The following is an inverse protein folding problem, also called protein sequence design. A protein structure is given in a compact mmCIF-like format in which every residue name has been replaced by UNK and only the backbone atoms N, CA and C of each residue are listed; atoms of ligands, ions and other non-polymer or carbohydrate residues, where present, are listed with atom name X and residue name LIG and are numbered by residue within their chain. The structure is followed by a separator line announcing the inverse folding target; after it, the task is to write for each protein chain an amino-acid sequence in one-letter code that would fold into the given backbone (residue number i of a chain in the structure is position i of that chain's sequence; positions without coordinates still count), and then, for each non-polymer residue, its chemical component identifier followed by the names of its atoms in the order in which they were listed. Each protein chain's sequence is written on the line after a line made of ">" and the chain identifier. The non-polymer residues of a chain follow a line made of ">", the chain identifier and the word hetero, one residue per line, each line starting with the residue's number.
data_IF_687471848327
#
_entry.id   IF_687471848327
#
_cell.length_a   1.000
_cell.length_b   1.000
_cell.length_c   1.000
_cell.angle_alpha   90.00
_cell.angle_beta   90.00
_cell.angle_gamma   90.00
#
_symmetry.space_group_name_H-M   'P 1'
#
loop_
_entity.id
_entity.type
_entity.pdbx_description
1 polymer ?
#
# COMPACT_ATOMS: atom_id res chain seq x y z
N UNK A 1 18.56 4.85 -1.64
CA UNK A 1 18.34 6.57 -1.73
C UNK A 1 17.04 6.90 -1.61
N UNK A 2 16.25 7.89 -0.65
CA UNK A 2 14.82 8.45 -0.73
C UNK A 2 14.74 9.13 -1.80
N UNK A 3 13.95 8.77 -3.11
CA UNK A 3 13.95 9.45 -4.13
C UNK A 3 12.46 9.56 -4.11
N UNK A 4 11.68 10.94 -4.69
CA UNK A 4 10.83 11.17 -5.10
C UNK A 4 10.11 10.98 -6.54
N UNK A 5 9.55 10.03 -7.03
CA UNK A 5 9.47 9.56 -8.34
C UNK A 5 11.02 8.92 -8.71
N UNK A 6 10.70 7.30 -8.55
CA UNK A 6 11.80 6.59 -8.83
C UNK A 6 12.21 6.37 -10.47
N UNK A 7 10.99 6.06 -11.22
CA UNK A 7 11.64 6.30 -12.70
C UNK A 7 11.89 7.35 -13.44
N UNK A 8 11.74 8.90 -12.52
CA UNK A 8 12.83 10.21 -12.99
C UNK A 8 13.92 10.07 -12.53
N UNK A 9 13.83 9.51 -11.26
CA UNK A 9 15.40 9.49 -10.71
C UNK A 9 16.11 8.65 -11.73
N UNK A 10 15.86 7.96 -12.11
CA UNK A 10 16.70 6.46 -12.72
C UNK A 10 16.75 7.07 -14.51
N UNK A 11 15.85 7.77 -14.91
CA UNK A 11 16.06 8.71 -16.12
C UNK A 11 17.02 9.83 -16.37
N UNK A 12 17.43 10.43 -14.79
CA UNK A 12 18.47 11.75 -14.82
C UNK A 12 19.60 10.81 -15.04
N UNK A 13 20.27 9.57 -14.46
CA UNK A 13 20.81 8.46 -14.15
C UNK A 13 21.83 8.38 -15.38
N UNK A 14 20.78 8.05 -16.31
CA UNK A 14 21.09 7.36 -17.48
C UNK A 14 21.10 8.51 -18.57
N UNK A 15 20.78 9.25 -18.09
CA UNK A 15 21.12 10.57 -19.47
C UNK A 15 22.42 11.77 -18.86
N UNK A 16 23.29 10.87 -18.39
CA UNK A 16 24.83 11.49 -18.02
C UNK A 16 25.13 11.61 -19.53
N UNK A 17 25.71 12.88 -18.89
CA UNK A 17 26.48 13.63 -20.22
C UNK A 17 25.32 13.97 -21.59
N UNK A 18 24.50 14.02 -21.24
CA UNK A 18 23.41 14.66 -22.10
C UNK A 18 22.11 15.42 -21.62
N UNK A 19 21.14 15.89 -22.74
CA UNK A 19 19.67 16.01 -21.77
C UNK A 19 18.71 15.00 -21.81
N UNK A 20 17.89 15.19 -21.49
CA UNK A 20 16.74 13.94 -20.99
C UNK A 20 16.26 14.61 -22.68
N UNK A 21 15.42 13.33 -23.38
CA UNK A 21 14.40 13.38 -24.31
C UNK A 21 13.28 13.65 -23.64
N UNK A 22 12.57 13.76 -24.53
CA UNK A 22 10.97 14.10 -24.73
C UNK A 22 10.31 13.09 -23.72
N UNK A 23 10.36 11.78 -23.89
CA UNK A 23 10.33 10.52 -23.98
C UNK A 23 10.46 9.86 -22.31
N UNK A 24 12.16 10.72 -21.88
CA UNK A 24 12.58 10.45 -20.47
C UNK A 24 11.73 11.21 -19.88
N UNK A 25 11.09 12.38 -20.22
CA UNK A 25 10.27 13.67 -19.34
C UNK A 25 9.18 13.32 -19.12
N UNK A 26 8.39 12.29 -20.08
CA UNK A 26 7.34 12.37 -19.86
C UNK A 26 6.74 11.86 -18.28
N UNK A 27 7.79 10.83 -17.81
CA UNK A 27 7.07 10.60 -16.39
C UNK A 27 7.07 11.23 -15.28
N UNK A 28 7.60 12.67 -15.51
CA UNK A 28 7.24 13.72 -14.51
C UNK A 28 6.26 14.81 -14.96
N UNK A 29 5.69 14.58 -16.26
CA UNK A 29 4.35 15.38 -16.63
C UNK A 29 2.97 14.14 -16.15
N UNK A 30 2.98 13.38 -16.45
CA UNK A 30 2.15 11.73 -15.97
C UNK A 30 2.10 12.25 -14.33
N UNK A 31 2.99 12.02 -13.87
CA UNK A 31 3.14 11.95 -12.11
C UNK A 31 2.64 14.08 -11.28
N UNK A 32 2.95 14.90 -12.78
CA UNK A 32 2.28 16.44 -12.43
C UNK A 32 0.99 16.37 -12.70
N UNK A 33 0.47 15.64 -13.89
CA UNK A 33 -1.39 15.64 -14.07
C UNK A 33 -1.73 14.67 -12.97
N UNK A 34 -1.02 13.61 -12.58
CA UNK A 34 -2.22 13.01 -11.35
C UNK A 34 -1.32 13.33 -9.47
N UNK A 35 -0.79 14.26 -9.57
CA UNK A 35 -0.24 14.73 -7.90
C UNK A 35 -1.62 14.81 -7.10
N UNK A 36 -2.46 15.94 -7.69
CA UNK A 36 -3.67 15.82 -6.75
C UNK A 36 -4.52 14.72 -6.60
N UNK A 37 -4.92 13.55 -7.42
CA UNK A 37 -5.40 12.87 -6.57
C UNK A 37 -4.80 12.19 -5.34
N UNK A 38 -3.32 12.21 -6.06
CA UNK A 38 -2.76 10.92 -5.36
C UNK A 38 -2.90 12.06 -3.72
N UNK A 39 -2.16 13.07 -3.59
CA UNK A 39 -2.51 13.93 -2.35
C UNK A 39 -3.42 13.50 -1.97
N UNK A 40 -4.53 13.89 -2.41
CA UNK A 40 -5.80 13.56 -1.93
C UNK A 40 -6.27 11.74 -1.29
N UNK A 41 -5.03 11.45 -2.12
CA UNK A 41 -5.12 9.51 -1.34
C UNK A 41 -4.70 9.78 -0.31
N UNK A 42 -3.52 10.14 -0.62
CA UNK A 42 -2.51 10.09 0.76
C UNK A 42 -3.32 10.31 2.18
N UNK A 43 -3.75 12.18 1.74
CA UNK A 43 -4.48 12.44 2.69
C UNK A 43 -5.86 11.44 3.22
N UNK A 44 -6.81 11.72 2.73
CA UNK A 44 -7.45 10.37 3.44
C UNK A 44 -7.42 8.96 3.73
N UNK A 45 -6.00 8.34 3.54
CA UNK A 45 -5.73 7.38 4.08
C UNK A 45 -4.98 7.58 4.93
N UNK A 46 -4.19 8.76 5.62
CA UNK A 46 -3.34 9.08 6.62
C UNK A 46 -4.91 9.56 7.94
N UNK A 47 -5.80 10.09 7.25
CA UNK A 47 -7.24 10.55 7.90
C UNK A 47 -7.95 9.43 8.40
N UNK A 48 -8.41 8.43 7.68
CA UNK A 48 -9.41 7.70 7.91
C UNK A 48 -8.55 6.32 8.37
N UNK A 49 -7.24 6.06 8.25
CA UNK A 49 -6.83 4.71 8.73
C UNK A 49 -7.16 4.02 9.81
N UNK A 50 -7.16 4.65 10.67
CA UNK A 50 -7.70 3.98 11.90
C UNK A 50 -8.97 3.70 12.19
N UNK A 51 -10.03 4.64 10.95
CA UNK A 51 -11.26 3.51 10.84
C UNK A 51 -11.39 2.63 10.10
N UNK A 52 -10.85 2.23 8.83
CA UNK A 52 -10.70 1.73 7.74
C UNK A 52 -10.08 0.58 8.82
N UNK A 53 -8.84 0.60 9.12
CA UNK A 53 -8.47 -0.80 9.68
C UNK A 53 -9.04 -1.41 11.12
N UNK A 54 -9.84 -0.49 11.80
CA UNK A 54 -10.80 -1.48 12.99
C UNK A 54 -11.86 -1.56 12.69
N UNK A 55 -12.66 -1.26 10.76
CA UNK A 55 -13.89 -2.06 10.60
C UNK A 55 -13.19 -3.03 9.99
N UNK A 56 -11.76 -3.09 9.54
CA UNK A 56 -11.24 -4.84 9.05
C UNK A 56 -11.21 -6.02 10.14
N UNK A 57 -10.75 -5.10 11.30
CA UNK A 57 -10.25 -6.39 12.20
C UNK A 57 -11.96 -6.59 12.97
N UNK A 58 -12.79 -5.94 13.09
CA UNK A 58 -14.45 -5.84 13.22
C UNK A 58 -14.73 -7.17 12.50
N UNK A 59 -14.69 -7.23 11.16
CA UNK A 59 -14.76 -8.28 10.26
C UNK A 59 -14.21 -9.46 10.57
N UNK A 60 -12.46 -9.12 11.17
CA UNK A 60 -11.87 -10.48 11.03
C UNK A 60 -12.74 -11.41 12.67
N UNK A 61 -12.80 -10.16 13.88
CA UNK A 61 -13.36 -10.53 15.23
C UNK A 61 -14.64 -11.55 14.73
N UNK A 62 -15.28 -10.98 14.11
CA UNK A 62 -16.70 -11.86 13.70
C UNK A 62 -16.31 -13.93 13.08
N UNK A 63 -15.40 -13.39 12.52
CA UNK A 63 -14.94 -15.20 11.97
C UNK A 63 -13.61 -15.49 12.98
N UNK A 64 -12.70 -14.71 13.78
CA UNK A 64 -11.55 -15.98 14.42
C UNK A 64 -11.55 -14.51 15.65
N UNK A 65 -12.34 -14.62 16.56
CA UNK A 65 -12.46 -13.97 17.95
C UNK A 65 -11.46 -13.97 18.81
N UNK A 66 -10.84 -15.16 19.02
CA UNK A 66 -9.70 -15.28 19.53
C UNK A 66 -8.43 -14.78 19.46
N UNK A 67 -8.20 -14.55 17.74
CA UNK A 67 -7.11 -14.09 17.33
C UNK A 67 -7.16 -12.46 18.18
N UNK A 68 -8.15 -11.96 17.69
CA UNK A 68 -8.45 -10.12 18.26
C UNK A 68 -8.56 -10.34 19.96
N UNK A 69 -8.89 -10.85 19.58
CA UNK A 69 -8.58 -11.27 21.76
C UNK A 69 -6.84 -10.90 22.26
N UNK A 70 -6.50 -12.03 21.45
CA UNK A 70 -4.60 -12.34 22.02
C UNK A 70 -3.56 -11.78 20.61
N UNK A 71 -4.23 -11.11 19.96
CA UNK A 71 -3.36 -9.98 18.80
C UNK A 71 -3.71 -8.81 18.48
N UNK A 72 -4.54 -8.71 18.84
CA UNK A 72 -5.96 -7.37 17.96
C UNK A 72 -4.95 -6.27 17.87
N UNK A 73 -4.16 -5.59 18.96
CA UNK A 73 -3.45 -4.21 18.74
C UNK A 73 -2.40 -4.79 18.33
N UNK A 74 -1.87 -6.06 17.72
CA UNK A 74 -0.56 -5.69 16.73
C UNK A 74 -1.15 -5.83 15.56
N UNK A 75 -2.12 -6.90 15.39
CA UNK A 75 -3.36 -6.49 13.97
C UNK A 75 -3.05 -5.51 13.44
N UNK A 76 -3.67 -4.31 14.62
CA UNK A 76 -3.62 -3.15 14.13
C UNK A 76 -2.82 -2.03 13.86
N UNK A 77 -1.76 -2.76 14.20
CA UNK A 77 -0.13 -1.82 14.13
C UNK A 77 -0.02 -2.21 12.76
N UNK A 78 0.22 -3.45 12.51
CA UNK A 78 0.73 -4.08 11.18
C UNK A 78 -0.35 -3.72 10.47
N UNK A 79 -1.43 -3.17 10.09
CA UNK A 79 -2.57 -3.32 8.99
C UNK A 79 -2.42 -1.65 8.47
N UNK A 80 -2.19 -0.44 10.21
CA UNK A 80 -1.97 0.96 9.90
C UNK A 80 -0.54 0.92 9.33
N UNK A 81 0.79 0.00 9.11
CA UNK A 81 2.05 0.10 8.79
C UNK A 81 1.84 0.11 7.30
N UNK A 82 1.11 -1.31 6.97
CA UNK A 82 0.29 -1.43 5.58
C UNK A 82 0.31 0.15 5.00
N UNK A 83 -0.90 0.49 5.30
CA UNK A 83 -1.76 1.46 4.79
C UNK A 83 -0.62 3.16 5.09
N UNK A 84 0.15 3.28 5.87
CA UNK A 84 1.23 3.78 5.52
C UNK A 84 1.93 3.70 4.60
N UNK A 85 2.53 2.97 4.34
CA UNK A 85 3.53 2.91 3.36
C UNK A 85 2.67 3.15 2.03
N UNK A 86 1.71 2.19 1.79
CA UNK A 86 1.01 2.56 0.69
C UNK A 86 0.48 4.01 0.20
N UNK A 87 -0.23 4.81 1.31
CA UNK A 87 0.00 6.40 1.40
C UNK A 87 1.57 6.84 0.66
N UNK A 88 2.40 6.61 0.92
CA UNK A 88 3.34 7.37 1.14
C UNK A 88 4.25 6.57 -0.63
N UNK A 89 3.59 5.57 -1.16
CA UNK A 89 4.02 4.51 -2.42
C UNK A 89 2.97 5.66 -3.35
N UNK A 90 1.98 6.28 -3.23
CA UNK A 90 1.16 6.89 -3.60
C UNK A 90 1.64 7.94 -4.15
N UNK A 91 1.67 8.19 -3.02
CA UNK A 91 2.00 10.26 -3.08
C UNK A 91 3.78 10.18 -3.62
N UNK A 92 4.69 9.56 -3.81
CA UNK A 92 5.88 9.51 -4.56
C UNK A 92 5.31 8.77 -6.25
N UNK A 93 4.36 8.16 -6.46
CA UNK A 93 4.31 7.31 -7.41
C UNK A 93 5.70 6.11 -7.86
N UNK A 94 5.89 5.76 -6.52
CA UNK A 94 6.94 4.86 -6.34
C UNK A 94 6.59 2.87 -5.70
N UNK A 95 6.04 2.58 -6.70
CA UNK A 95 5.85 0.99 -6.44
C UNK A 95 6.64 0.22 -5.79
N UNK A 96 7.86 0.30 -6.30
CA UNK A 96 9.41 -0.18 -5.82
C UNK A 96 9.44 -0.24 -4.71
N UNK A 97 9.46 1.27 -3.64
CA UNK A 97 9.37 1.82 -2.36
C UNK A 97 8.35 0.74 -1.95
N UNK A 98 7.34 0.08 -1.93
CA UNK A 98 6.38 -0.78 -1.10
C UNK A 98 6.88 -1.85 -1.30
N UNK A 99 7.26 -2.25 -2.60
CA UNK A 99 7.87 -3.46 -2.36
C UNK A 99 9.74 -3.77 -2.10
N UNK A 100 10.30 -3.26 -2.05
CA UNK A 100 11.24 -3.20 -0.90
C UNK A 100 11.41 -2.55 0.38
N UNK A 101 10.49 -1.51 0.50
CA UNK A 101 10.71 -1.34 2.24
C UNK A 101 9.48 -1.54 3.15
N UNK A 102 8.41 -2.10 2.55
CA UNK A 102 7.06 -2.76 3.18
C UNK A 102 6.97 -4.33 3.06
N UNK A 103 6.91 -4.87 1.61
CA UNK A 103 6.97 -6.20 1.43
C UNK A 103 7.85 -7.31 1.81
N UNK A 104 9.33 -7.02 1.58
CA UNK A 104 10.33 -7.75 1.90
C UNK A 104 10.34 -8.13 3.56
N UNK A 105 9.94 -7.31 4.20
CA UNK A 105 10.01 -7.43 5.62
C UNK A 105 8.69 -8.09 5.48
N UNK A 106 7.44 -7.51 5.71
CA UNK A 106 6.25 -8.39 5.43
C UNK A 106 5.76 -9.44 5.39
N UNK A 107 6.00 -9.65 4.15
CA UNK A 107 6.64 -11.33 3.31
C UNK A 107 7.36 -12.34 4.16
N UNK A 108 8.22 -12.12 4.81
CA UNK A 108 9.19 -12.62 5.94
C UNK A 108 8.38 -13.11 7.16
N UNK A 109 7.25 -11.86 7.33
CA UNK A 109 6.50 -12.06 8.34
C UNK A 109 5.47 -12.97 8.55
N UNK A 110 4.77 -12.88 7.44
CA UNK A 110 3.31 -13.46 6.85
C UNK A 110 4.11 -14.98 6.81
N UNK A 111 5.57 -15.17 6.43
CA UNK A 111 5.50 -16.60 6.38
C UNK A 111 5.83 -17.27 7.77
N UNK A 112 6.62 -16.63 8.31
CA UNK A 112 7.05 -17.16 9.95
C UNK A 112 5.73 -17.34 10.56
N UNK A 113 4.52 -16.77 10.66
CA UNK A 113 3.31 -16.85 11.33
C UNK A 113 2.45 -17.84 10.97
N UNK A 114 2.54 -18.29 9.92
CA UNK A 114 1.77 -19.15 9.14
C UNK A 114 0.36 -18.75 9.39
N UNK A 115 -0.30 -17.80 9.90
CA UNK A 115 -1.90 -17.22 9.56
C UNK A 115 -2.17 -16.79 8.25
N UNK A 116 -1.84 -17.38 7.06
CA UNK A 116 -2.49 -17.04 6.26
C UNK A 116 -3.16 -16.29 5.84
N UNK A 117 -4.61 -17.81 6.13
CA UNK A 117 -5.50 -17.77 6.21
C UNK A 117 -6.66 -16.27 6.90
N UNK A 118 -6.44 -15.81 7.75
CA UNK A 118 -6.69 -15.29 8.87
C UNK A 118 -6.65 -13.56 8.21
N UNK A 119 -4.89 -13.85 7.55
CA UNK A 119 -4.26 -12.28 7.12
C UNK A 119 -5.08 -12.08 5.60
N UNK A 120 -5.68 -13.16 5.00
CA UNK A 120 -6.18 -12.78 3.64
C UNK A 120 -7.59 -12.46 4.03
N UNK A 121 -8.57 -12.81 5.00
CA UNK A 121 -9.67 -12.40 5.52
C UNK A 121 -9.84 -10.58 5.82
N UNK A 122 -8.39 -9.86 6.71
CA UNK A 122 -8.49 -8.81 7.15
C UNK A 122 -8.15 -7.59 5.86
N UNK A 123 -7.09 -8.30 5.18
CA UNK A 123 -6.70 -7.48 4.32
C UNK A 123 -7.86 -7.31 2.85
N UNK A 124 -8.63 -8.28 2.57
CA UNK A 124 -10.03 -8.19 2.08
C UNK A 124 -11.18 -7.07 2.68
N UNK A 125 -11.22 -7.64 3.92
CA UNK A 125 -12.25 -6.54 4.60
C UNK A 125 -11.72 -4.85 4.51
N UNK A 126 -10.04 -5.26 4.53
CA UNK A 126 -9.60 -3.96 4.44
C UNK A 126 -9.99 -3.26 2.63
N UNK A 127 -9.61 -4.16 1.61
CA UNK A 127 -10.15 -3.97 0.30
C UNK A 127 -11.55 -3.14 0.02
N UNK A 128 -12.62 -3.77 0.72
CA UNK A 128 -13.80 -3.89 0.96
C UNK A 128 -13.93 -2.31 1.67
N UNK A 129 -13.33 -1.90 2.92
CA UNK A 129 -13.76 -0.69 3.49
C UNK A 129 -13.15 0.42 2.89
N UNK A 130 -11.90 -0.18 1.84
CA UNK A 130 -11.48 1.36 1.22
C UNK A 130 -12.16 1.39 0.20
N UNK A 131 -12.72 0.07 -0.60
CA UNK A 131 -13.91 0.45 -1.99
C UNK A 131 -14.77 1.07 -1.04
N UNK A 132 -15.22 1.26 -0.23
CA UNK A 132 -16.61 1.50 0.11
C UNK A 132 -16.17 3.13 0.82
N UNK A 133 -15.38 3.41 1.19
CA UNK A 133 -15.18 4.22 2.35
C UNK A 133 -14.27 6.02 1.62
N UNK A 134 -13.63 5.58 0.26
CA UNK A 134 -12.58 6.34 -0.80
C UNK A 134 -13.63 6.38 -1.99
N UNK A 135 -13.42 7.37 -2.43
CA UNK A 135 -13.28 7.68 -3.73
C UNK A 135 -13.19 6.80 -4.86
N UNK A 136 -14.18 6.30 -5.68
CA UNK A 136 -13.25 5.28 -7.17
C UNK A 136 -12.10 5.80 -7.46
N UNK A 137 -11.66 6.91 -7.64
CA UNK A 137 -10.04 7.35 -8.40
C UNK A 137 -8.83 7.22 -6.89
N UNK A 138 -9.61 7.52 -5.73
CA UNK A 138 -8.32 6.52 -5.08
C UNK A 138 -8.41 5.10 -4.97
N UNK A 139 -9.56 4.81 -4.85
CA UNK A 139 -9.82 3.28 -4.21
C UNK A 139 -8.97 2.48 -5.67
N UNK A 140 -9.05 3.03 -6.66
CA UNK A 140 -8.05 2.70 -8.17
C UNK A 140 -6.45 2.73 -7.45
N UNK A 141 -6.17 3.91 -6.66
CA UNK A 141 -4.61 4.14 -6.54
C UNK A 141 -4.23 2.73 -5.72
N UNK A 142 -5.22 2.20 -4.73
CA UNK A 142 -4.76 1.92 -3.72
C UNK A 142 -5.26 0.32 -4.19
N UNK A 143 -5.86 -0.18 -4.53
CA UNK A 143 -6.01 -1.57 -4.72
C UNK A 143 -4.87 -2.44 -5.51
N UNK A 144 -3.87 -1.81 -6.09
CA UNK A 144 -2.55 -2.56 -6.40
C UNK A 144 -1.85 -2.97 -5.39
N UNK A 145 -1.22 -1.86 -4.61
CA UNK A 145 -0.55 -2.61 -3.57
C UNK A 145 -1.32 -3.76 -2.47
N UNK A 146 -2.79 -3.76 -2.18
CA UNK A 146 -3.69 -4.68 -1.48
C UNK A 146 -3.57 -5.99 -2.37
N UNK A 147 -3.37 -6.07 -3.40
CA UNK A 147 -3.51 -7.16 -4.48
C UNK A 147 -1.92 -7.46 -4.17
N UNK A 148 -0.88 -7.04 -4.49
CA UNK A 148 0.37 -7.36 -3.77
C UNK A 148 0.81 -8.13 -2.60
N UNK A 149 -0.06 -7.40 -1.45
CA UNK A 149 -0.27 -7.79 0.21
C UNK A 149 -1.22 -9.65 -0.08
N UNK A 150 -2.12 -9.10 -0.74
CA UNK A 150 -3.26 -10.59 -1.18
C UNK A 150 -2.73 -11.51 -2.06
N UNK A 151 -1.47 -11.28 -2.77
CA UNK A 151 -0.46 -12.04 -3.90
C UNK A 151 0.27 -12.91 -2.96
N UNK A 152 1.11 -11.90 -2.07
CA UNK A 152 2.08 -12.48 -1.12
C UNK A 152 0.99 -13.90 0.08
N UNK A 153 -0.09 -13.31 0.43
CA UNK A 153 -0.49 -14.31 1.36
C UNK A 153 -0.71 -15.90 0.31
N UNK A 154 -1.66 -15.51 -0.62
CA UNK A 154 -1.71 -16.49 -1.79
C UNK A 154 -0.37 -17.60 -1.88
N UNK A 155 0.57 -17.02 -1.82
CA UNK A 155 1.97 -17.62 -2.08
C UNK A 155 2.46 -18.56 -1.20
N UNK A 156 2.07 -18.13 0.12
CA UNK A 156 2.04 -19.19 1.78
C UNK A 156 0.91 -20.26 1.97
N UNK A 157 -0.39 -20.00 1.14
CA UNK A 157 -1.15 -20.39 1.25
C UNK A 157 -1.07 -22.69 0.59
#
# INVERSE_FOLDING_TARGET
>A
MHTLNHTLEKNILEADGRYLSSRELDPLEQYLQSYKVRLETYQQLRDQSDKLVLQSLRKLAQAYPEIIQQHGQRCKYDMTEVLRYIAVSILRDDEVFFKEQMMSWLDTILQAHRKTSQCMIAYRALQEAITSGLSPASGSLVRPYLDIVLQSLQSHA
#
